data_IF_706725343141
#
_entry.id   IF_706725343141
#
_cell.length_a   1.000
_cell.length_b   1.000
_cell.length_c   1.000
_cell.angle_alpha   90.00
_cell.angle_beta   90.00
_cell.angle_gamma   90.00
#
_symmetry.space_group_name_H-M   'P 1'
#
loop_
_entity.id
_entity.type
_entity.pdbx_description
1 polymer ?
#
# COMPACT_ATOMS: atom_id res chain seq x y z
N UNK A 1 -3.74 -1.43 -5.31
CA UNK A 1 -4.28 -1.46 -7.05
C UNK A 1 -5.13 -0.88 -7.23
N UNK A 2 -6.27 -0.58 -5.66
CA UNK A 2 -7.19 0.35 -6.45
C UNK A 2 -7.24 2.05 -7.05
N UNK A 3 -6.01 2.26 -6.52
CA UNK A 3 -5.47 3.70 -7.86
C UNK A 3 -5.20 3.85 -8.78
N UNK A 4 -4.90 2.60 -9.55
CA UNK A 4 -3.80 2.43 -10.49
C UNK A 4 -4.97 1.53 -11.11
N UNK A 5 -6.15 0.88 -11.17
CA UNK A 5 -7.60 0.88 -11.61
C UNK A 5 -8.04 1.73 -12.05
N UNK A 6 -8.33 2.85 -11.02
CA UNK A 6 -9.50 3.91 -11.65
C UNK A 6 -8.44 5.00 -12.32
N UNK A 7 -7.29 5.12 -12.31
CA UNK A 7 -6.52 6.26 -13.35
C UNK A 7 -6.03 5.15 -14.92
N UNK A 8 -6.00 4.22 -14.82
CA UNK A 8 -6.30 3.53 -16.40
C UNK A 8 -7.63 3.70 -16.76
N UNK A 9 -9.00 3.07 -16.04
CA UNK A 9 -10.35 3.05 -16.21
C UNK A 9 -10.46 4.41 -17.01
N UNK A 10 -10.50 5.94 -16.09
CA UNK A 10 -11.06 7.19 -16.53
C UNK A 10 -9.99 7.54 -17.75
N UNK A 11 -8.87 7.20 -17.54
CA UNK A 11 -7.89 7.73 -18.45
C UNK A 11 -8.35 7.35 -19.98
N UNK A 12 -8.64 5.97 -19.71
CA UNK A 12 -8.72 5.06 -20.79
C UNK A 12 -10.18 5.64 -21.79
N UNK A 13 -11.06 5.81 -20.72
CA UNK A 13 -12.44 6.35 -21.15
C UNK A 13 -12.47 7.66 -21.79
N UNK A 14 -11.69 8.84 -21.38
CA UNK A 14 -11.63 10.07 -21.57
C UNK A 14 -10.79 9.51 -23.34
N UNK A 15 -9.52 8.85 -23.62
CA UNK A 15 -8.99 8.83 -24.75
C UNK A 15 -9.89 8.28 -25.95
N UNK A 16 -10.70 7.19 -25.09
CA UNK A 16 -11.70 6.90 -26.13
C UNK A 16 -13.06 7.57 -26.27
N UNK A 17 -13.28 8.50 -25.85
CA UNK A 17 -14.34 9.98 -25.69
C UNK A 17 -13.37 11.04 -26.93
N UNK A 18 -12.83 11.71 -26.50
CA UNK A 18 -12.16 12.68 -26.50
C UNK A 18 -10.98 12.68 -27.67
N UNK A 19 -9.72 11.54 -28.37
CA UNK A 19 -9.69 11.36 -28.73
C UNK A 19 -8.27 11.81 -28.39
N UNK A 20 -8.04 13.10 -27.44
CA UNK A 20 -7.25 13.92 -27.26
C UNK A 20 -5.89 13.27 -26.21
N UNK A 21 -4.42 13.63 -25.90
CA UNK A 21 -3.53 13.05 -25.01
C UNK A 21 -4.33 13.85 -23.65
N UNK A 22 -4.65 14.93 -23.90
CA UNK A 22 -4.76 15.96 -22.84
C UNK A 22 -5.84 15.02 -22.26
N UNK A 23 -7.20 15.16 -22.58
CA UNK A 23 -8.47 14.48 -22.35
C UNK A 23 -7.77 13.21 -21.37
N UNK A 24 -7.26 12.13 -22.02
CA UNK A 24 -6.52 11.24 -21.50
C UNK A 24 -6.15 11.40 -20.16
N UNK A 25 -5.33 12.56 -19.84
CA UNK A 25 -4.31 13.08 -18.80
C UNK A 25 -5.20 13.42 -17.98
N UNK A 26 -6.61 14.02 -18.14
CA UNK A 26 -7.16 14.82 -17.37
C UNK A 26 -8.05 13.50 -16.30
N UNK A 27 -8.32 12.37 -17.83
CA UNK A 27 -9.23 11.33 -17.28
C UNK A 27 -8.70 10.60 -16.30
N UNK A 28 -7.16 10.39 -16.48
CA UNK A 28 -6.37 10.04 -15.42
C UNK A 28 -6.05 10.22 -14.23
N UNK A 29 -5.73 11.57 -14.53
CA UNK A 29 -5.29 12.27 -12.82
C UNK A 29 -7.11 12.48 -12.10
N UNK A 30 -7.95 12.49 -12.38
CA UNK A 30 -9.69 12.34 -11.97
C UNK A 30 -10.02 11.20 -11.33
N UNK A 31 -9.21 10.03 -12.08
CA UNK A 31 -9.42 8.68 -12.13
C UNK A 31 -8.42 8.31 -10.66
N UNK A 32 -7.15 8.71 -10.68
CA UNK A 32 -6.16 8.47 -9.85
C UNK A 32 -6.42 8.86 -8.48
N UNK A 33 -7.23 10.31 -8.59
CA UNK A 33 -7.43 10.45 -7.02
C UNK A 33 -8.57 10.30 -6.46
N UNK A 34 -10.08 9.84 -7.21
CA UNK A 34 -10.87 9.14 -6.85
C UNK A 34 -10.45 7.51 -6.46
N UNK A 35 -9.77 7.30 -7.23
CA UNK A 35 -9.33 5.73 -7.01
C UNK A 35 -8.65 5.68 -5.52
N UNK A 36 -7.51 7.01 -5.32
CA UNK A 36 -6.92 7.19 -4.30
C UNK A 36 -7.81 7.40 -3.02
N UNK A 37 -8.84 8.29 -3.20
CA UNK A 37 -9.69 8.46 -1.88
C UNK A 37 -10.44 7.31 -1.82
N UNK A 38 -11.24 6.42 -2.70
CA UNK A 38 -12.01 5.40 -2.44
C UNK A 38 -10.81 3.98 -1.43
N UNK A 39 -9.97 3.82 -2.03
CA UNK A 39 -8.64 3.40 -1.54
C UNK A 39 -8.65 3.78 0.09
N UNK A 40 -8.48 5.12 0.50
CA UNK A 40 -8.25 5.66 1.57
C UNK A 40 -9.46 4.97 2.34
N UNK A 41 -10.85 5.09 2.07
CA UNK A 41 -11.49 4.99 2.83
C UNK A 41 -11.90 3.20 3.30
N UNK A 42 -11.75 2.66 2.28
CA UNK A 42 -11.78 1.38 2.21
C UNK A 42 -10.71 0.34 3.78
N UNK A 43 -9.51 1.81 3.43
CA UNK A 43 -8.26 0.58 4.02
C UNK A 43 -8.04 0.72 5.66
N UNK A 44 -8.65 1.88 6.43
CA UNK A 44 -9.42 1.80 7.64
C UNK A 44 -10.59 0.66 8.09
N UNK A 45 -11.29 0.23 7.00
CA UNK A 45 -12.51 -0.41 7.36
C UNK A 45 -11.59 -1.93 7.20
N UNK A 46 -10.88 -2.17 6.21
CA UNK A 46 -10.20 -3.22 6.05
C UNK A 46 -9.22 -3.42 7.14
N UNK A 47 -8.40 -2.64 7.59
CA UNK A 47 -7.36 -3.26 8.93
C UNK A 47 -7.98 -2.78 10.19
N UNK A 48 -9.49 -2.43 10.43
CA UNK A 48 -10.24 -2.96 11.68
C UNK A 48 -10.67 -4.73 11.61
N UNK A 49 -10.27 -5.60 10.80
CA UNK A 49 -10.40 -6.91 10.51
C UNK A 49 -9.22 -7.38 11.55
N UNK A 50 -9.94 -8.81 12.30
CA UNK A 50 -8.94 -8.83 13.46
C UNK A 50 -7.65 -9.75 12.35
N UNK A 51 -8.22 -10.30 11.38
CA UNK A 51 -7.43 -11.28 10.96
C UNK A 51 -6.26 -10.02 10.05
N UNK A 52 -6.24 -8.86 9.69
CA UNK A 52 -5.30 -7.94 9.82
C UNK A 52 -4.40 -7.33 10.71
N UNK A 53 -4.77 -7.72 12.03
CA UNK A 53 -3.84 -7.07 13.59
C UNK A 53 -2.81 -8.03 13.27
N UNK A 54 -1.45 -7.09 13.59
CA UNK A 54 -0.66 -7.56 13.56
C UNK A 54 -0.37 -8.50 14.93
N UNK A 55 -0.15 -10.22 15.62
CA UNK A 55 -0.20 -10.81 16.47
C UNK A 55 1.36 -10.69 17.11
N UNK A 56 1.36 -10.31 17.84
CA UNK A 56 2.94 -9.89 18.92
C UNK A 56 2.99 -11.40 19.23
N UNK A 57 4.07 -11.63 19.14
CA UNK A 57 4.51 -13.27 19.51
C UNK A 57 5.58 -13.11 20.51
N UNK A 58 5.55 -12.63 21.61
CA UNK A 58 6.19 -13.05 22.85
C UNK A 58 6.96 -14.63 23.28
N UNK A 59 8.28 -14.93 22.29
CA UNK A 59 8.66 -16.38 23.02
C UNK A 59 10.03 -15.94 23.93
N UNK A 60 9.33 -16.64 25.43
CA UNK A 60 10.18 -16.44 26.07
C UNK A 60 11.61 -17.75 26.10
N UNK A 61 12.70 -17.53 25.91
CA UNK A 61 13.93 -18.19 25.69
C UNK A 61 14.24 -18.69 27.27
N UNK A 62 14.67 -19.71 27.16
CA UNK A 62 15.38 -20.02 28.82
C UNK A 62 16.83 -19.69 28.80
N UNK A 63 17.29 -19.21 30.14
CA UNK A 63 18.50 -18.20 30.18
C UNK A 63 19.97 -19.17 29.75
N UNK A 64 19.86 -20.22 29.43
CA UNK A 64 20.81 -21.30 28.69
C UNK A 64 20.68 -21.62 26.87
N UNK A 65 19.47 -20.70 26.52
CA UNK A 65 19.30 -20.92 25.22
C UNK A 65 19.66 -19.64 24.39
N UNK A 66 19.79 -18.24 25.07
CA UNK A 66 19.87 -17.12 24.83
C UNK A 66 21.40 -16.74 24.68
N UNK A 67 21.82 -16.61 23.24
CA UNK A 67 23.35 -16.16 22.93
C UNK A 67 23.27 -15.33 22.15
N UNK A 68 23.78 -14.15 22.97
CA UNK A 68 23.58 -12.85 22.72
C UNK A 68 25.48 -12.58 21.93
N UNK A 69 25.45 -12.76 20.72
CA UNK A 69 26.60 -12.41 20.12
C UNK A 69 26.52 -10.70 19.90
N UNK A 70 27.05 -10.33 20.45
CA UNK A 70 27.43 -8.62 20.26
C UNK A 70 28.36 -8.63 19.45
N UNK A 71 28.61 -8.44 18.42
CA UNK A 71 29.28 -8.09 17.77
C UNK A 71 29.90 -6.43 18.05
N UNK A 72 31.13 -6.70 18.79
CA UNK A 72 32.09 -6.03 18.90
C UNK A 72 32.39 -4.85 17.47
N UNK A 73 31.89 -3.65 17.61
CA UNK A 73 32.35 -2.99 16.83
C UNK A 73 33.82 -2.27 17.32
N UNK A 74 34.74 -3.47 16.73
CA UNK A 74 36.45 -3.42 17.10
C UNK A 74 36.99 -4.14 15.83
N UNK A 75 36.83 -3.53 15.02
CA UNK A 75 37.42 -3.51 13.17
C UNK A 75 37.55 -2.36 12.46
N UNK A 76 38.72 -1.61 13.13
CA UNK A 76 39.09 -1.07 12.57
C UNK A 76 38.66 -0.28 11.19
#
# INVERSE_FOLDING_TARGET
LSPLVGLFIMGGLFQMLFGTDVAAMCGAALGGVGGFWLAKGLSPRLAAREEWQPVILSVGLAPDQLRVETLSSEAR
#
